data_IF_441788116536
#
_entry.id   IF_441788116536
#
_cell.length_a   1.000
_cell.length_b   1.000
_cell.length_c   1.000
_cell.angle_alpha   90.00
_cell.angle_beta   90.00
_cell.angle_gamma   90.00
#
_symmetry.space_group_name_H-M   'P 1'
#
loop_
_entity.id
_entity.type
_entity.pdbx_description
1 polymer ?
#
# COMPACT_ATOMS: atom_id res chain seq x y z
N UNK A 1 -31.38 36.29 -7.88
CA UNK A 1 -30.20 36.74 -8.40
C UNK A 1 -29.53 35.52 -7.91
N UNK A 2 -28.95 34.95 -9.14
CA UNK A 2 -27.76 34.11 -8.79
C UNK A 2 -26.48 34.51 -8.29
N UNK A 3 -25.62 33.87 -7.45
CA UNK A 3 -24.31 34.06 -7.43
C UNK A 3 -23.20 34.37 -8.77
N UNK A 4 -23.87 33.54 -9.67
CA UNK A 4 -23.46 33.34 -11.29
C UNK A 4 -23.50 34.25 -11.84
N UNK A 5 -24.51 35.10 -12.01
CA UNK A 5 -24.66 36.34 -12.44
C UNK A 5 -24.21 37.81 -12.12
N UNK A 6 -23.59 37.90 -11.34
CA UNK A 6 -22.69 38.68 -10.91
C UNK A 6 -20.94 38.87 -11.46
N UNK A 7 -20.67 37.90 -12.57
CA UNK A 7 -19.62 37.67 -12.98
C UNK A 7 -19.19 37.91 -14.02
N UNK A 8 -17.95 38.61 -14.67
CA UNK A 8 -17.75 39.21 -16.30
C UNK A 8 -17.91 38.19 -16.97
N UNK A 9 -18.75 38.73 -18.03
CA UNK A 9 -19.38 38.27 -19.60
C UNK A 9 -17.95 37.00 -19.83
N UNK A 10 -17.10 37.42 -19.72
CA UNK A 10 -15.71 36.68 -20.40
C UNK A 10 -15.68 35.33 -19.23
N UNK A 11 -16.03 35.51 -18.44
CA UNK A 11 -15.40 34.88 -16.77
C UNK A 11 -16.86 33.43 -16.98
N UNK A 12 -18.03 33.97 -17.11
CA UNK A 12 -19.15 32.83 -17.43
C UNK A 12 -19.37 32.31 -18.70
N UNK A 13 -18.68 33.03 -19.67
CA UNK A 13 -18.92 32.21 -20.76
C UNK A 13 -17.30 30.90 -20.98
N UNK A 14 -16.62 31.36 -20.29
CA UNK A 14 -15.87 30.40 -20.23
C UNK A 14 -15.77 28.91 -18.90
N UNK A 15 -16.53 29.39 -17.73
CA UNK A 15 -17.44 28.79 -16.81
C UNK A 15 -18.10 27.61 -17.77
N UNK A 16 -19.07 28.44 -18.15
CA UNK A 16 -19.84 27.86 -18.54
C UNK A 16 -19.59 27.02 -20.45
N UNK A 17 -18.76 27.06 -20.73
CA UNK A 17 -17.76 25.73 -22.10
C UNK A 17 -17.45 24.61 -20.73
N UNK A 18 -16.31 25.21 -19.36
CA UNK A 18 -16.52 24.19 -18.68
C UNK A 18 -17.28 23.13 -18.15
N UNK A 19 -18.27 23.83 -17.64
CA UNK A 19 -19.46 23.30 -16.68
C UNK A 19 -20.66 22.61 -18.12
N UNK A 20 -20.13 22.89 -19.79
CA UNK A 20 -21.03 21.87 -20.48
C UNK A 20 -20.24 21.21 -21.03
N UNK A 21 -19.08 21.35 -21.23
CA UNK A 21 -17.93 19.95 -22.46
C UNK A 21 -18.09 18.77 -21.83
N UNK A 22 -18.26 18.01 -22.68
CA UNK A 22 -18.59 17.02 -22.27
C UNK A 22 -17.46 15.68 -22.11
N UNK A 23 -16.24 16.68 -22.54
CA UNK A 23 -14.64 16.29 -22.34
C UNK A 23 -14.14 16.16 -21.22
N UNK A 24 -14.93 17.32 -20.17
CA UNK A 24 -14.24 17.92 -19.41
C UNK A 24 -15.05 16.69 -18.09
N UNK A 25 -16.09 16.79 -18.17
CA UNK A 25 -16.60 15.74 -17.59
C UNK A 25 -16.48 14.50 -17.31
N UNK A 26 -15.80 13.64 -18.60
CA UNK A 26 -15.39 12.94 -19.26
C UNK A 26 -14.05 12.31 -18.22
N UNK A 27 -13.01 13.65 -18.05
CA UNK A 27 -11.90 13.47 -17.36
C UNK A 27 -12.28 13.87 -16.23
N UNK A 28 -12.94 13.94 -15.98
CA UNK A 28 -13.79 14.36 -14.28
C UNK A 28 -14.15 12.92 -13.75
N UNK A 29 -14.89 12.23 -14.64
CA UNK A 29 -15.14 10.78 -14.26
C UNK A 29 -14.23 9.84 -14.34
N UNK A 30 -12.86 10.34 -15.37
CA UNK A 30 -11.72 9.56 -15.28
C UNK A 30 -10.73 9.68 -13.95
N UNK A 31 -11.11 10.96 -13.81
CA UNK A 31 -9.92 11.22 -12.60
C UNK A 31 -10.67 11.21 -11.19
N UNK A 32 -12.03 10.44 -10.99
CA UNK A 32 -12.87 9.98 -9.29
C UNK A 32 -12.68 8.89 -9.61
N UNK A 33 -12.20 7.96 -8.96
CA UNK A 33 -11.85 6.78 -8.57
C UNK A 33 -13.91 6.28 -8.48
N UNK A 34 -14.17 4.96 -8.79
CA UNK A 34 -15.47 4.65 -9.16
C UNK A 34 -15.98 3.99 -7.23
N UNK A 35 -16.92 4.04 -6.86
CA UNK A 35 -17.34 3.85 -6.01
C UNK A 35 -16.64 2.46 -6.11
N UNK A 36 -16.90 0.80 -6.25
CA UNK A 36 -16.08 0.05 -6.77
C UNK A 36 -15.00 -0.41 -6.32
N UNK A 37 -14.10 1.10 -6.77
CA UNK A 37 -12.36 1.22 -6.81
C UNK A 37 -12.67 1.40 -5.10
N UNK A 38 -12.78 2.43 -4.46
CA UNK A 38 -13.51 2.62 -3.24
C UNK A 38 -13.35 1.52 -2.49
N UNK A 39 -14.40 1.05 -2.63
CA UNK A 39 -14.58 -0.12 -1.65
C UNK A 39 -13.50 -1.16 -1.61
N UNK A 40 -12.95 -1.60 -2.66
CA UNK A 40 -11.93 -2.53 -2.60
C UNK A 40 -10.67 -1.97 -1.89
N UNK A 41 -10.49 -0.51 -2.24
CA UNK A 41 -8.91 0.08 -1.25
C UNK A 41 -9.71 0.29 0.16
N UNK A 42 -10.98 0.39 0.49
CA UNK A 42 -11.41 -0.07 1.85
C UNK A 42 -10.87 -1.11 2.20
N UNK A 43 -11.30 -2.19 1.80
CA UNK A 43 -10.97 -3.77 1.97
C UNK A 43 -9.80 -3.78 2.52
N UNK A 44 -8.88 -3.29 1.20
CA UNK A 44 -7.59 -3.92 1.55
C UNK A 44 -7.18 -3.01 2.58
N UNK A 45 -7.35 -1.19 2.89
CA UNK A 45 -6.62 -1.13 4.04
C UNK A 45 -7.08 -1.39 4.92
N UNK A 46 -8.40 -1.60 5.72
CA UNK A 46 -9.03 -2.71 6.72
C UNK A 46 -8.20 -4.15 6.73
N UNK A 47 -7.94 -4.81 6.08
CA UNK A 47 -6.73 -5.84 6.05
C UNK A 47 -5.51 -5.68 6.62
N UNK A 48 -4.95 -4.70 6.11
CA UNK A 48 -3.74 -4.03 6.37
C UNK A 48 -3.71 -3.31 7.89
N UNK A 49 -4.45 -2.73 8.45
CA UNK A 49 -4.91 -2.09 9.69
C UNK A 49 -5.00 -3.59 10.67
N UNK A 50 -5.53 -4.51 10.56
CA UNK A 50 -5.83 -5.75 10.99
C UNK A 50 -4.41 -6.67 11.12
N UNK A 51 -3.48 -6.79 9.83
CA UNK A 51 -2.50 -7.31 10.29
C UNK A 51 -1.56 -5.99 11.24
N UNK A 52 -1.70 -5.06 10.95
CA UNK A 52 -0.76 -4.39 11.53
C UNK A 52 -0.92 -4.47 13.08
N UNK A 53 -1.99 -4.34 13.83
CA UNK A 53 -2.42 -4.33 14.99
C UNK A 53 -2.22 -5.96 15.39
N UNK A 54 -2.22 -7.01 14.76
CA UNK A 54 -1.97 -8.45 15.03
C UNK A 54 -0.38 -8.22 15.24
N UNK A 55 0.29 -7.95 14.24
CA UNK A 55 1.68 -7.66 14.31
C UNK A 55 2.26 -6.83 15.52
N UNK A 56 1.85 -5.90 15.89
CA UNK A 56 2.34 -4.60 17.12
C UNK A 56 1.80 -5.77 18.99
N UNK A 57 0.46 -6.62 18.11
CA UNK A 57 0.00 -7.42 19.58
C UNK A 57 0.33 -8.48 19.88
N UNK A 58 0.44 -9.66 18.94
CA UNK A 58 0.69 -10.92 19.04
C UNK A 58 1.65 -11.42 17.97
N UNK A 59 2.93 -11.51 19.21
CA UNK A 59 4.33 -11.51 18.86
C UNK A 59 4.55 -13.07 17.97
N UNK A 60 3.75 -14.02 17.93
CA UNK A 60 3.76 -14.85 17.15
C UNK A 60 3.74 -15.33 15.86
N UNK A 61 2.42 -13.87 15.47
CA UNK A 61 1.88 -13.74 13.94
C UNK A 61 3.45 -13.20 14.03
N UNK A 62 3.95 -12.28 14.11
CA UNK A 62 4.98 -11.34 14.01
C UNK A 62 5.52 -12.22 13.48
N UNK A 63 6.63 -13.78 14.45
CA UNK A 63 7.57 -14.56 14.23
C UNK A 63 6.97 -15.59 12.95
N UNK A 64 5.93 -16.28 12.88
CA UNK A 64 5.58 -16.65 11.76
C UNK A 64 5.85 -15.92 10.73
N UNK A 65 5.10 -15.18 10.30
CA UNK A 65 5.17 -14.07 9.20
C UNK A 65 7.09 -13.56 8.65
N UNK A 66 7.63 -13.79 10.37
CA UNK A 66 9.04 -13.41 9.52
C UNK A 66 9.60 -15.04 9.37
N UNK A 67 8.98 -15.68 9.43
CA UNK A 67 9.67 -16.96 9.23
C UNK A 67 9.60 -17.51 7.59
N UNK A 68 8.32 -17.04 7.26
CA UNK A 68 7.66 -17.35 6.14
C UNK A 68 7.91 -16.43 4.99
N UNK A 69 8.69 -15.24 5.02
CA UNK A 69 9.59 -14.26 4.39
C UNK A 69 11.17 -14.86 4.53
N UNK A 70 11.23 -15.14 5.43
CA UNK A 70 13.03 -16.14 5.58
C UNK A 70 12.94 -16.83 4.69
N UNK A 71 12.03 -18.05 4.65
CA UNK A 71 12.01 -18.66 3.90
C UNK A 71 11.71 -18.74 2.10
N UNK A 72 10.99 -17.34 1.90
CA UNK A 72 10.64 -17.26 0.66
C UNK A 72 12.33 -16.51 0.36
N UNK A 73 12.50 -15.63 1.13
CA UNK A 73 13.77 -14.97 0.70
C UNK A 73 14.96 -15.97 0.52
N UNK A 74 14.99 -17.14 0.86
CA UNK A 74 16.08 -18.27 0.81
C UNK A 74 15.70 -18.58 -0.62
N UNK A 75 14.48 -18.90 -0.69
CA UNK A 75 13.74 -20.16 -2.29
C UNK A 75 13.84 -18.95 -3.46
N UNK A 76 13.32 -18.18 -3.51
CA UNK A 76 12.74 -17.23 -4.53
C UNK A 76 13.91 -16.01 -4.93
N UNK A 77 14.81 -15.55 -3.55
CA UNK A 77 15.60 -14.41 -3.44
C UNK A 77 15.07 -13.48 -3.32
N UNK A 78 15.80 -12.17 -2.73
CA UNK A 78 15.37 -10.71 -1.92
C UNK A 78 14.82 -10.38 -3.46
N UNK A 79 15.58 -10.25 -4.50
CA UNK A 79 15.25 -9.73 -5.70
C UNK A 79 13.15 -9.66 -5.88
N UNK A 80 13.30 -11.21 -6.02
CA UNK A 80 11.44 -11.43 -6.05
C UNK A 80 10.35 -10.70 -5.28
N UNK A 81 10.88 -10.78 -4.07
CA UNK A 81 10.08 -10.35 -2.51
C UNK A 81 10.50 -8.79 -2.59
N UNK A 82 11.27 -8.10 -3.08
CA UNK A 82 11.80 -6.94 -2.65
C UNK A 82 11.22 -6.09 -3.67
N UNK A 83 10.63 -4.64 -3.58
CA UNK A 83 10.56 -4.38 -4.58
C UNK A 83 12.24 -3.24 -4.48
N UNK A 84 12.38 -3.16 -5.78
CA UNK A 84 14.19 -3.05 -6.82
C UNK A 84 14.55 -1.73 -5.59
N UNK A 85 14.64 -1.83 -4.49
CA UNK A 85 15.68 -0.71 -3.83
C UNK A 85 16.94 -1.26 -4.03
N UNK A 86 18.20 -0.24 -3.97
CA UNK A 86 19.51 -0.53 -4.20
C UNK A 86 19.85 -0.39 -2.88
N UNK A 87 19.58 -2.12 -2.81
CA UNK A 87 20.13 -2.79 -1.08
C UNK A 87 21.32 -2.99 -0.97
N UNK A 88 21.53 -2.06 0.29
CA UNK A 88 23.10 -1.80 -0.16
C UNK A 88 23.51 -3.41 0.97
N UNK A 89 25.30 -3.23 0.83
CA UNK A 89 25.84 -4.60 1.10
C UNK A 89 25.10 -5.41 2.36
N UNK A 90 24.95 -4.54 3.16
CA UNK A 90 24.51 -4.77 4.66
C UNK A 90 23.40 -5.14 5.22
N UNK A 91 21.93 -4.64 4.48
CA UNK A 91 20.99 -4.84 4.54
C UNK A 91 21.01 -6.46 3.84
N UNK A 92 21.63 -6.65 2.62
CA UNK A 92 21.55 -7.83 2.42
C UNK A 92 22.04 -8.69 3.08
N UNK A 93 23.22 -8.59 3.79
CA UNK A 93 23.65 -9.40 5.16
C UNK A 93 22.74 -9.62 6.21
N UNK A 94 22.28 -8.74 6.41
CA UNK A 94 20.97 -8.84 7.60
C UNK A 94 19.30 -9.30 7.20
N UNK A 95 19.17 -9.23 6.15
CA UNK A 95 18.14 -10.08 5.35
C UNK A 95 18.50 -11.29 5.03
N UNK A 96 19.42 -11.42 4.91
CA UNK A 96 19.76 -13.00 4.50
C UNK A 96 19.94 -13.81 5.85
N UNK A 97 20.71 -13.13 6.83
CA UNK A 97 20.60 -13.62 8.24
C UNK A 97 19.67 -13.89 8.99
N UNK A 98 18.32 -13.49 8.57
CA UNK A 98 17.20 -13.31 9.55
C UNK A 98 16.96 -12.07 10.47
N UNK A 99 18.21 -11.46 10.59
CA UNK A 99 18.38 -10.07 11.49
C UNK A 99 17.36 -8.92 10.86
N UNK A 100 15.70 -9.06 10.65
CA UNK A 100 14.69 -8.09 10.18
C UNK A 100 13.50 -8.60 10.97
N UNK A 101 12.70 -7.21 11.05
CA UNK A 101 11.34 -7.14 11.83
C UNK A 101 10.37 -7.01 10.23
N UNK A 102 8.88 -7.32 10.76
CA UNK A 102 8.13 -7.21 10.15
C UNK A 102 8.02 -5.99 10.38
N UNK A 103 6.94 -5.44 9.63
CA UNK A 103 6.29 -3.99 9.64
C UNK A 103 4.69 -3.44 8.67
N UNK A 104 4.27 -2.85 8.94
CA UNK A 104 3.53 -2.18 7.73
C UNK A 104 3.64 -0.33 8.02
N UNK A 105 3.62 -0.34 6.83
CA UNK A 105 4.06 1.89 5.98
C UNK A 105 3.45 2.09 4.93
N UNK A 106 3.61 3.09 5.20
CA UNK A 106 2.64 4.01 3.79
C UNK A 106 3.79 4.39 3.41
N UNK A 107 3.64 3.88 1.99
CA UNK A 107 4.27 4.08 0.69
C UNK A 107 3.91 5.60 0.79
N UNK A 108 5.50 6.18 0.28
CA UNK A 108 5.29 8.04 0.19
C UNK A 108 4.73 8.28 -1.27
N UNK A 109 4.96 7.55 -2.37
CA UNK A 109 4.64 7.18 -3.66
C UNK A 109 3.25 7.77 -3.79
N UNK A 110 3.00 6.59 -3.36
CA UNK A 110 1.14 5.99 -3.86
C UNK A 110 0.36 6.39 -2.67
N UNK A 111 0.74 6.69 -1.67
CA UNK A 111 -0.09 7.10 -0.32
C UNK A 111 -0.70 5.95 0.41
N UNK A 112 -0.40 4.70 -0.18
CA UNK A 112 -1.02 3.15 0.22
C UNK A 112 -0.12 2.83 1.35
N UNK A 113 -0.86 2.02 2.13
CA UNK A 113 0.12 0.82 3.41
C UNK A 113 0.73 -0.10 2.67
N UNK A 114 1.79 -0.29 3.02
CA UNK A 114 2.35 -2.44 2.46
C UNK A 114 3.35 -2.68 3.56
N UNK A 115 3.43 -3.68 3.58
CA UNK A 115 4.57 -4.74 4.16
C UNK A 115 5.79 -4.09 4.36
N UNK A 116 6.86 -3.73 5.29
CA UNK A 116 8.23 -3.48 4.83
C UNK A 116 8.94 -4.27 5.61
N UNK A 117 10.08 -4.78 5.56
CA UNK A 117 11.31 -5.29 6.12
C UNK A 117 11.89 -3.91 6.64
N UNK A 118 12.88 -3.97 8.27
CA UNK A 118 13.09 -3.51 8.58
C UNK A 118 14.12 -4.01 9.17
N UNK A 119 15.66 -3.97 8.84
CA UNK A 119 16.93 -4.62 9.07
C UNK A 119 17.24 -4.48 10.33
N UNK A 120 17.37 -5.49 11.08
CA UNK A 120 18.43 -5.20 12.81
C UNK A 120 19.65 -4.38 12.67
N UNK A 121 19.26 -3.07 13.42
CA UNK A 121 20.99 -2.21 12.90
C UNK A 121 20.70 -0.88 11.99
N UNK A 122 19.79 -0.87 11.26
CA UNK A 122 19.41 0.46 10.24
C UNK A 122 18.18 0.65 10.45
N UNK A 123 17.58 1.27 11.52
CA UNK A 123 15.95 1.60 11.56
C UNK A 123 15.44 2.49 10.54
N UNK A 124 16.02 3.38 9.60
CA UNK A 124 16.17 4.65 8.96
C UNK A 124 15.72 3.44 7.42
N UNK A 125 16.23 2.65 7.09
CA UNK A 125 15.84 1.94 5.56
C UNK A 125 14.80 0.49 6.25
N UNK A 126 13.49 1.64 5.69
CA UNK A 126 12.28 0.54 5.69
C UNK A 126 12.29 -0.36 4.13
N UNK A 127 12.15 -1.52 3.86
CA UNK A 127 12.40 -2.04 2.57
C UNK A 127 11.13 -2.51 2.34
N UNK A 128 10.18 -1.99 1.07
CA UNK A 128 8.50 -2.29 0.82
C UNK A 128 8.82 -3.83 0.27
N UNK A 129 7.85 -4.45 0.53
CA UNK A 129 7.79 -5.83 -0.37
C UNK A 129 6.90 -5.96 -1.64
N UNK A 130 7.15 -6.31 -2.66
CA UNK A 130 6.53 -6.30 -3.96
C UNK A 130 5.43 -6.45 -3.59
N UNK A 131 4.24 -5.80 -4.22
CA UNK A 131 2.84 -5.65 -4.30
C UNK A 131 2.33 -6.94 -4.67
N UNK A 132 2.64 -7.89 -5.78
CA UNK A 132 2.18 -9.15 -5.25
C UNK A 132 2.34 -9.95 -4.53
N UNK A 133 3.46 -9.96 -3.53
CA UNK A 133 3.84 -10.38 -2.36
C UNK A 133 3.64 -10.04 -1.36
N UNK A 134 3.08 -8.41 -1.52
CA UNK A 134 2.58 -8.39 -0.29
C UNK A 134 0.84 -8.94 0.26
N UNK A 135 0.31 -8.58 -1.22
CA UNK A 135 -0.94 -9.37 -1.35
C UNK A 135 -1.16 -10.90 -0.93
N UNK A 136 -0.32 -11.58 -0.99
CA UNK A 136 0.13 -13.37 -0.99
C UNK A 136 -0.32 -13.35 0.19
N UNK A 137 0.85 -12.40 1.40
CA UNK A 137 0.69 -12.72 2.92
C UNK A 137 -0.41 -12.21 3.67
N UNK A 138 -1.29 -11.32 2.46
CA UNK A 138 -2.41 -10.20 3.39
C UNK A 138 -3.90 -11.61 2.92
N UNK A 139 -3.35 -12.08 2.06
CA UNK A 139 -4.98 -13.59 2.06
C UNK A 139 -4.35 -14.18 2.24
N UNK A 140 -3.30 -14.71 2.90
CA UNK A 140 -2.86 -16.14 3.64
C UNK A 140 -3.09 -15.75 5.27
N UNK A 141 -3.27 -14.34 5.41
CA UNK A 141 -3.53 -14.22 6.96
C UNK A 141 -4.76 -14.26 7.13
N UNK A 142 -5.64 -13.79 5.81
CA UNK A 142 -7.56 -13.90 6.12
C UNK A 142 -7.50 -15.23 6.01
N UNK A 143 -6.58 -16.19 5.42
CA UNK A 143 -7.30 -17.69 5.24
C UNK A 143 -7.21 -18.41 6.91
N UNK A 144 -6.30 -18.16 7.40
CA UNK A 144 -5.64 -18.21 8.94
C UNK A 144 -7.15 -18.06 9.90
N UNK A 145 -6.96 -16.47 9.70
CA UNK A 145 -8.21 -15.88 10.80
C UNK A 145 -9.75 -16.65 10.67
N UNK A 146 -9.55 -16.67 9.41
CA UNK A 146 -11.04 -17.51 9.11
C UNK A 146 -11.02 -19.08 9.57
N UNK A 147 -9.89 -19.33 9.83
CA UNK A 147 -9.93 -21.26 10.74
C UNK A 147 -10.30 -20.76 12.10
N UNK A 148 -10.11 -19.78 12.32
CA UNK A 148 -10.74 -19.94 14.23
C UNK A 148 -12.27 -19.50 14.50
N UNK A 149 -12.34 -19.25 13.55
CA UNK A 149 -14.60 -19.53 13.73
C UNK A 149 -15.53 -20.73 13.88
#
# INVERSE_FOLDING_TARGET
MDWFDRLPSREKERLRKRLRSPEEYERLRERVKGPEDLEREMEKNELLAELKFALETEPKIQEELRKEIEKDLREQGAEQILEAGNLTPKVQDALASGAFTVGIDVNPSSGNEQIVLQPEGNVAEKIPLQKSVSEQYTAGFMSAGSSEV
#
